data_IF_573068435674
#
_entry.id   IF_573068435674
#
_cell.length_a   1.000
_cell.length_b   1.000
_cell.length_c   1.000
_cell.angle_alpha   90.00
_cell.angle_beta   90.00
_cell.angle_gamma   90.00
#
_symmetry.space_group_name_H-M   'P 1'
#
loop_
_entity.id
_entity.type
_entity.pdbx_description
1 polymer ?
#
# COMPACT_ATOMS: atom_id res chain seq x y z
N UNK A 1 -2.97 1.48 12.24
CA UNK A 1 -2.36 2.36 11.16
C UNK A 1 -1.28 2.37 10.26
N UNK A 2 -1.21 2.23 9.44
CA UNK A 2 -0.56 1.75 8.12
C UNK A 2 1.52 2.42 7.78
N UNK A 3 1.81 1.71 6.83
CA UNK A 3 3.83 1.75 7.21
C UNK A 3 3.99 2.87 6.78
N UNK A 4 3.45 3.90 6.12
CA UNK A 4 3.83 5.40 5.87
C UNK A 4 4.10 5.92 7.21
N UNK A 5 2.08 5.79 8.06
CA UNK A 5 2.47 6.55 9.33
C UNK A 5 3.02 6.15 10.39
N UNK A 6 4.47 4.87 10.25
CA UNK A 6 4.94 4.55 11.05
C UNK A 6 6.13 5.19 10.83
N UNK A 7 7.08 5.59 9.57
CA UNK A 7 7.71 6.25 9.79
C UNK A 7 7.69 7.81 9.99
N UNK A 8 6.21 7.83 10.03
CA UNK A 8 6.39 9.70 9.94
C UNK A 8 6.14 9.01 11.77
N UNK A 9 5.55 8.70 12.44
CA UNK A 9 5.48 8.57 13.82
C UNK A 9 6.90 8.20 14.38
N UNK A 10 7.76 7.08 14.06
CA UNK A 10 9.28 7.22 14.44
C UNK A 10 10.17 8.28 14.32
N UNK A 11 9.84 9.13 13.03
CA UNK A 11 10.53 10.46 12.70
C UNK A 11 10.57 11.55 13.55
N UNK A 12 9.23 11.80 13.88
CA UNK A 12 8.45 12.32 14.94
C UNK A 12 8.63 12.07 16.43
N UNK A 13 8.90 10.79 16.71
CA UNK A 13 9.18 10.65 18.15
C UNK A 13 10.74 10.80 17.97
N UNK A 14 11.30 10.53 17.53
CA UNK A 14 12.85 10.58 17.62
C UNK A 14 13.33 11.47 18.10
N UNK A 15 12.98 12.99 16.90
CA UNK A 15 13.47 14.50 16.61
C UNK A 15 12.36 14.93 18.33
N UNK A 16 11.85 14.22 18.62
CA UNK A 16 11.03 14.68 19.91
C UNK A 16 11.86 14.56 21.33
N UNK A 17 12.36 13.50 20.94
CA UNK A 17 13.01 12.60 22.36
C UNK A 17 14.72 13.55 22.10
N UNK A 18 15.25 13.39 21.36
CA UNK A 18 16.30 14.59 20.99
C UNK A 18 16.19 15.75 21.49
N UNK A 19 15.17 16.59 21.47
CA UNK A 19 14.88 17.48 22.03
C UNK A 19 14.49 17.70 23.32
N UNK A 20 13.77 16.20 23.98
CA UNK A 20 13.63 16.62 25.39
C UNK A 20 15.21 15.98 25.52
N UNK A 21 16.23 14.83 25.56
CA UNK A 21 17.24 14.72 25.78
C UNK A 21 18.32 15.95 25.95
N UNK A 22 17.82 17.01 25.43
CA UNK A 22 19.21 18.19 25.38
C UNK A 22 18.30 19.23 26.35
N UNK A 23 17.16 19.11 26.94
CA UNK A 23 16.24 20.10 27.63
C UNK A 23 15.75 21.38 26.55
N UNK A 24 15.49 20.94 25.50
CA UNK A 24 14.87 21.89 24.61
C UNK A 24 13.53 21.97 24.20
N UNK A 25 12.81 22.61 24.37
CA UNK A 25 11.22 22.73 23.43
C UNK A 25 10.98 21.75 22.40
N UNK A 26 10.28 20.87 22.26
CA UNK A 26 9.91 20.17 21.37
C UNK A 26 8.88 20.93 20.26
N UNK A 27 10.17 20.74 19.51
CA UNK A 27 9.31 21.22 18.09
C UNK A 27 9.20 20.34 16.93
N UNK A 28 7.98 19.77 16.29
CA UNK A 28 7.62 19.18 15.93
C UNK A 28 7.24 19.88 14.13
N UNK A 29 7.68 19.16 13.03
CA UNK A 29 7.01 19.76 11.72
C UNK A 29 5.57 19.99 11.66
N UNK A 30 5.45 20.90 10.79
CA UNK A 30 4.01 21.28 10.52
C UNK A 30 3.12 20.46 10.04
N UNK A 31 1.97 20.05 10.77
CA UNK A 31 1.19 19.47 10.49
C UNK A 31 0.76 19.42 9.21
N UNK A 32 0.62 17.89 8.65
CA UNK A 32 -0.28 18.29 7.35
C UNK A 32 -1.71 18.02 7.00
N UNK A 33 -2.07 17.94 5.75
CA UNK A 33 -4.30 17.81 5.92
C UNK A 33 -4.52 16.48 6.97
N UNK A 34 -5.07 16.89 7.93
CA UNK A 34 -5.40 15.87 9.19
C UNK A 34 -6.31 15.13 8.32
N UNK A 35 -6.08 13.53 8.84
CA UNK A 35 -7.37 12.44 8.21
C UNK A 35 -8.37 12.31 8.28
N UNK A 36 -9.47 13.57 8.76
CA UNK A 36 -10.56 13.31 8.50
C UNK A 36 -11.31 14.17 7.77
N UNK A 37 -9.83 15.20 7.02
CA UNK A 37 -10.64 15.87 6.09
C UNK A 37 -10.51 15.16 4.90
N UNK A 38 -8.99 14.34 4.83
CA UNK A 38 -8.72 13.73 3.62
C UNK A 38 -9.64 12.80 3.56
N UNK A 39 -10.36 12.20 4.39
CA UNK A 39 -11.20 10.79 4.26
C UNK A 39 -12.96 11.86 3.70
N UNK A 40 -13.30 12.64 4.28
CA UNK A 40 -14.15 13.92 3.73
C UNK A 40 -14.36 13.93 2.11
N UNK A 41 -13.26 14.39 1.95
CA UNK A 41 -12.62 14.99 0.50
C UNK A 41 -12.68 13.75 -0.45
N UNK A 42 -12.47 13.17 0.13
CA UNK A 42 -12.24 11.57 -0.83
C UNK A 42 -13.79 10.69 -0.65
N UNK A 43 -14.53 11.04 0.19
CA UNK A 43 -16.07 10.70 -0.58
C UNK A 43 -16.28 11.07 -1.20
N UNK A 44 -16.27 12.49 -1.46
CA UNK A 44 -16.72 13.57 -2.57
C UNK A 44 -16.23 13.28 -3.52
N UNK A 45 -14.78 12.78 -3.67
CA UNK A 45 -14.07 12.53 -4.71
C UNK A 45 -14.80 10.78 -5.33
N UNK A 46 -15.13 10.20 -4.55
CA UNK A 46 -16.16 8.79 -4.90
C UNK A 46 -16.91 9.21 -5.52
N UNK A 47 -17.94 9.66 -5.22
CA UNK A 47 -19.18 10.53 -6.45
C UNK A 47 -18.95 10.94 -8.00
N UNK A 48 -17.58 11.01 -8.31
CA UNK A 48 -17.39 11.80 -9.34
C UNK A 48 -17.43 10.70 -10.51
N UNK A 49 -17.94 11.56 -11.81
CA UNK A 49 -18.11 10.76 -13.09
C UNK A 49 -16.75 10.23 -13.57
N UNK A 50 -15.62 10.39 -13.27
CA UNK A 50 -14.71 10.03 -13.94
C UNK A 50 -14.48 8.24 -12.37
N UNK A 51 -14.78 8.55 -11.60
CA UNK A 51 -14.69 7.31 -10.73
C UNK A 51 -15.54 6.34 -11.49
N UNK A 52 -17.37 6.52 -11.45
CA UNK A 52 -17.94 5.60 -11.99
C UNK A 52 -17.27 5.10 -13.59
N UNK A 53 -16.78 5.20 -14.15
CA UNK A 53 -16.59 5.58 -15.61
C UNK A 53 -15.50 4.23 -15.34
N UNK A 54 -14.46 3.84 -13.98
CA UNK A 54 -13.25 3.37 -13.81
C UNK A 54 -13.97 1.80 -13.91
N UNK A 55 -15.12 1.57 -13.50
CA UNK A 55 -16.13 0.34 -12.85
C UNK A 55 -15.77 -0.89 -14.52
N UNK A 56 -16.07 0.36 -15.65
CA UNK A 56 -15.86 -0.88 -17.18
C UNK A 56 -14.48 -1.51 -17.20
N UNK A 57 -13.19 -0.47 -17.29
CA UNK A 57 -12.09 -0.86 -16.67
C UNK A 57 -11.60 -2.18 -15.45
N UNK A 58 -12.14 -1.92 -14.64
CA UNK A 58 -11.95 -2.93 -13.66
C UNK A 58 -13.08 -4.76 -13.86
N UNK A 59 -13.85 -4.23 -14.67
CA UNK A 59 -14.53 -5.55 -15.28
C UNK A 59 -13.82 -5.92 -16.66
N UNK A 60 -13.35 -5.04 -17.22
CA UNK A 60 -12.24 -5.60 -18.60
C UNK A 60 -11.00 -6.14 -18.32
N UNK A 61 -10.79 -5.46 -16.75
CA UNK A 61 -9.01 -5.85 -17.06
C UNK A 61 -9.18 -7.38 -16.14
N UNK A 62 -10.56 -7.95 -15.42
CA UNK A 62 -11.06 -9.36 -14.54
C UNK A 62 -11.54 -9.94 -15.69
N UNK A 63 -12.23 -9.88 -16.56
CA UNK A 63 -12.87 -10.48 -17.59
C UNK A 63 -12.05 -11.67 -18.44
N UNK A 64 -11.11 -12.52 -17.44
CA UNK A 64 -9.92 -13.09 -18.34
C UNK A 64 -10.24 -14.25 -18.10
N UNK A 65 -9.83 -15.41 -19.46
CA UNK A 65 -10.44 -16.96 -19.27
C UNK A 65 -9.46 -17.88 -18.07
N UNK A 66 -8.72 -17.32 -18.10
CA UNK A 66 -8.26 -18.02 -16.71
C UNK A 66 -8.30 -17.41 -15.70
N UNK A 67 -8.91 -16.26 -15.33
CA UNK A 67 -9.92 -15.92 -14.13
C UNK A 67 -10.93 -17.19 -13.75
N UNK A 68 -11.60 -16.84 -14.75
CA UNK A 68 -13.15 -18.04 -15.14
C UNK A 68 -12.93 -19.53 -14.67
N UNK A 69 -11.67 -20.01 -14.55
CA UNK A 69 -11.43 -21.35 -14.93
C UNK A 69 -11.27 -21.93 -13.01
N UNK A 70 -12.04 -21.38 -12.43
CA UNK A 70 -12.43 -21.99 -10.48
C UNK A 70 -11.29 -21.17 -9.87
N UNK A 71 -10.89 -21.62 -8.62
CA UNK A 71 -10.25 -21.29 -7.66
C UNK A 71 -8.82 -21.66 -7.93
N UNK A 72 -8.26 -20.99 -7.61
CA UNK A 72 -6.48 -21.33 -8.10
C UNK A 72 -5.77 -22.48 -6.83
N UNK A 73 -6.79 -22.14 -5.10
CA UNK A 73 -6.10 -22.97 -4.13
C UNK A 73 -7.72 -23.63 -3.63
N UNK A 74 -8.22 -24.68 -4.20
CA UNK A 74 -9.28 -25.43 -3.62
C UNK A 74 -9.79 -25.29 -2.29
N UNK A 75 -10.06 -26.01 -1.39
CA UNK A 75 -10.51 -26.15 -0.08
C UNK A 75 -10.44 -27.29 -0.06
N UNK A 76 -9.11 -27.68 1.21
CA UNK A 76 -8.82 -29.11 1.75
C UNK A 76 -9.47 -29.85 2.88
N UNK A 77 -9.94 -28.70 3.40
CA UNK A 77 -10.40 -28.68 4.94
C UNK A 77 -11.76 -28.10 4.92
N UNK A 78 -13.02 -28.60 5.78
CA UNK A 78 -14.02 -28.02 5.83
C UNK A 78 -14.41 -26.99 6.64
N UNK A 79 -12.99 -26.76 7.51
CA UNK A 79 -13.24 -25.04 8.59
C UNK A 79 -11.74 -24.57 8.55
N UNK A 80 -12.08 -23.25 8.74
CA UNK A 80 -11.13 -22.44 9.38
C UNK A 80 -10.73 -23.03 10.06
N UNK A 81 -8.46 -23.02 10.13
CA UNK A 81 -8.09 -23.07 10.28
C UNK A 81 -6.81 -21.56 10.85
N UNK A 82 -6.27 -21.54 12.00
CA UNK A 82 -5.56 -20.39 11.98
C UNK A 82 -4.26 -20.60 11.13
N UNK A 83 -4.26 -19.24 10.58
CA UNK A 83 -3.24 -19.10 9.39
C UNK A 83 -1.79 -20.01 9.86
N UNK A 84 -0.94 -20.21 9.05
CA UNK A 84 0.25 -20.51 9.31
C UNK A 84 1.73 -19.42 8.94
N UNK A 85 2.70 -19.26 9.24
CA UNK A 85 3.67 -18.86 8.55
C UNK A 85 5.01 -19.48 7.96
N UNK A 86 5.47 -18.75 7.02
CA UNK A 86 6.95 -19.11 6.35
C UNK A 86 7.45 -18.19 6.53
N UNK A 87 8.71 -17.68 7.49
CA UNK A 87 9.75 -17.21 7.33
C UNK A 87 10.25 -17.22 6.31
N UNK A 88 10.83 -16.08 5.69
CA UNK A 88 11.69 -16.17 4.34
C UNK A 88 13.01 -14.59 4.44
N UNK A 89 14.04 -14.74 5.07
CA UNK A 89 15.24 -13.97 4.41
C UNK A 89 15.83 -14.29 3.25
N UNK A 90 16.09 -13.00 2.09
CA UNK A 90 16.87 -13.65 1.15
C UNK A 90 18.21 -13.03 1.34
N UNK A 91 19.00 -13.80 0.25
CA UNK A 91 20.39 -13.84 0.87
C UNK A 91 20.51 -12.34 0.55
N UNK A 92 22.08 -11.30 1.20
CA UNK A 92 21.97 -9.91 1.16
C UNK A 92 22.83 -9.76 -0.51
N UNK A 93 23.52 -10.73 -0.78
CA UNK A 93 24.21 -10.69 -2.68
C UNK A 93 22.48 -10.57 -3.69
N UNK A 94 21.57 -11.43 -3.54
CA UNK A 94 20.21 -11.48 -3.87
C UNK A 94 19.39 -9.65 -4.03
N UNK A 95 19.48 -9.76 -2.37
CA UNK A 95 18.50 -8.64 -2.15
C UNK A 95 19.47 -7.34 -3.07
N UNK A 96 20.70 -7.14 -2.79
CA UNK A 96 21.40 -6.20 -3.19
C UNK A 96 21.12 -6.15 -4.78
N UNK A 97 21.73 -6.92 -5.54
CA UNK A 97 21.16 -7.71 -6.94
C UNK A 97 20.15 -7.34 -7.31
N UNK A 98 18.70 -7.60 -6.86
CA UNK A 98 17.44 -7.06 -6.91
C UNK A 98 17.48 -5.87 -7.09
N UNK A 99 17.80 -4.83 -6.07
CA UNK A 99 17.77 -3.28 -6.03
C UNK A 99 18.57 -2.77 -6.96
N UNK A 100 19.88 -2.92 -7.23
CA UNK A 100 20.68 -2.82 -8.07
C UNK A 100 20.29 -2.89 -9.47
N UNK A 101 19.74 -4.04 -9.92
CA UNK A 101 19.34 -4.41 -11.51
C UNK A 101 17.87 -3.85 -11.86
N UNK A 102 17.03 -4.10 -10.75
CA UNK A 102 15.66 -3.73 -10.99
C UNK A 102 15.34 -2.28 -11.96
N UNK A 103 16.30 -1.53 -11.42
CA UNK A 103 15.70 0.16 -11.77
C UNK A 103 16.79 0.37 -13.40
N UNK A 104 17.57 -0.58 -13.86
CA UNK A 104 18.64 -0.57 -14.60
C UNK A 104 18.11 -0.53 -15.73
N UNK A 105 17.32 -2.08 -16.04
CA UNK A 105 17.02 -2.68 -17.72
C UNK A 105 15.81 -1.89 -17.87
N UNK A 106 14.90 -2.27 -16.90
CA UNK A 106 13.30 -2.21 -17.34
C UNK A 106 12.91 -0.74 -16.58
N UNK A 107 13.57 -0.32 -15.83
CA UNK A 107 12.81 1.18 -14.85
C UNK A 107 12.09 0.12 -14.04
N UNK A 108 12.34 -1.50 -13.20
CA UNK A 108 11.02 -1.39 -12.65
C UNK A 108 11.55 -1.38 -11.12
N UNK A 109 10.24 -1.27 -10.87
CA UNK A 109 10.74 -1.18 -9.14
C UNK A 109 10.26 -3.00 -8.05
N UNK A 110 10.75 -2.62 -7.02
CA UNK A 110 11.32 -3.78 -6.14
C UNK A 110 9.96 -5.01 -6.38
N UNK A 111 8.78 -4.07 -6.15
CA UNK A 111 7.37 -4.92 -6.32
C UNK A 111 6.95 -5.37 -7.45
N UNK A 112 7.68 -4.97 -8.73
CA UNK A 112 7.03 -5.27 -9.76
C UNK A 112 7.96 -6.68 -10.15
N UNK A 113 8.99 -6.61 -9.74
CA UNK A 113 9.70 -8.28 -10.12
C UNK A 113 9.58 -9.02 -9.47
N UNK A 114 9.43 -8.71 -7.99
CA UNK A 114 8.73 -9.66 -7.03
C UNK A 114 6.97 -10.19 -7.32
N UNK A 115 6.39 -9.61 -7.36
CA UNK A 115 5.38 -10.12 -8.46
C UNK A 115 4.94 -10.83 -9.67
N UNK A 116 5.98 -10.68 -10.44
CA UNK A 116 6.16 -11.60 -11.92
C UNK A 116 6.94 -12.91 -10.83
N UNK A 117 8.08 -12.57 -9.54
CA UNK A 117 8.17 -14.19 -9.27
C UNK A 117 7.00 -14.96 -9.05
N UNK A 118 6.23 -14.44 -8.01
CA UNK A 118 5.22 -14.36 -7.57
C UNK A 118 4.18 -15.34 -8.83
N UNK A 119 4.08 -14.63 -9.81
CA UNK A 119 2.92 -14.65 -10.78
C UNK A 119 3.30 -16.37 -11.32
N UNK A 120 5.05 -16.01 -11.82
CA UNK A 120 5.49 -17.63 -12.26
C UNK A 120 5.22 -18.34 -11.14
N UNK A 121 5.42 -18.35 -10.02
CA UNK A 121 5.65 -19.85 -9.14
C UNK A 121 4.38 -20.11 -9.05
N UNK A 122 3.16 -19.46 -8.55
CA UNK A 122 1.92 -20.09 -8.64
C UNK A 122 1.48 -20.22 -9.96
N UNK A 123 1.51 -19.30 -10.93
CA UNK A 123 1.35 -20.13 -12.77
C UNK A 123 1.26 -21.26 -12.88
N UNK A 124 2.60 -21.58 -12.91
CA UNK A 124 3.39 -22.87 -12.97
C UNK A 124 3.16 -24.18 -11.72
N UNK A 125 2.92 -23.75 -10.62
CA UNK A 125 2.73 -24.79 -9.84
C UNK A 125 0.65 -25.44 -9.65
N UNK A 126 -0.21 -24.25 -10.41
CA UNK A 126 -1.59 -24.31 -10.43
C UNK A 126 -2.12 -24.26 -12.40
N UNK A 127 -0.98 -24.23 -13.11
CA UNK A 127 -1.01 -24.44 -14.31
C UNK A 127 -2.01 -23.01 -14.99
N UNK A 128 -2.02 -22.24 -14.74
CA UNK A 128 -2.53 -21.21 -15.15
C UNK A 128 -1.85 -20.04 -15.52
N UNK A 129 -2.34 -18.92 -16.76
CA UNK A 129 -1.40 -17.93 -17.30
C UNK A 129 -1.53 -16.41 -16.55
N UNK A 130 -2.33 -16.81 -15.77
CA UNK A 130 -2.90 -15.38 -15.03
C UNK A 130 -3.11 -15.86 -14.01
N UNK A 131 -2.55 -15.23 -12.68
CA UNK A 131 -2.85 -15.36 -11.45
C UNK A 131 -3.24 -13.73 -10.62
N UNK A 132 -4.70 -14.24 -9.96
CA UNK A 132 -5.40 -13.04 -9.59
C UNK A 132 -4.63 -13.08 -8.06
N UNK A 133 -4.08 -11.52 -8.04
CA UNK A 133 -3.81 -11.04 -6.69
C UNK A 133 -4.01 -9.79 -5.89
N UNK A 134 -4.57 -10.16 -4.66
CA UNK A 134 -4.66 -8.50 -4.31
C UNK A 134 -3.61 -7.92 -3.39
N UNK A 135 -3.61 -6.56 -4.44
CA UNK A 135 -2.55 -5.79 -3.98
C UNK A 135 -3.13 -4.71 -3.61
N UNK A 136 -1.80 -4.20 -2.00
CA UNK A 136 -1.59 -2.90 -1.75
C UNK A 136 -1.12 -1.98 -2.04
N UNK A 137 -1.80 -0.74 -1.90
CA UNK A 137 -1.12 0.42 -2.16
C UNK A 137 -1.15 1.40 -1.23
N UNK A 138 -0.46 2.51 -1.14
CA UNK A 138 -0.07 3.50 0.30
C UNK A 138 -1.43 4.09 -0.21
N UNK A 139 -1.99 4.68 -1.34
CA UNK A 139 -3.29 4.90 -1.52
C UNK A 139 -3.41 6.63 -0.74
N UNK A 140 -2.29 6.91 -0.81
CA UNK A 140 -2.05 8.62 -0.95
C UNK A 140 -1.75 8.78 -1.84
N UNK A 141 -2.80 8.54 -3.20
CA UNK A 141 -2.43 9.73 -4.23
C UNK A 141 -2.90 10.99 -4.54
N UNK A 142 -2.70 11.58 -5.51
CA UNK A 142 -3.18 13.21 -5.86
C UNK A 142 -4.41 13.34 -6.15
N UNK A 143 -5.31 12.93 -5.87
CA UNK A 143 -6.64 13.58 -6.32
C UNK A 143 -7.40 14.39 -5.48
N UNK A 144 -7.01 15.14 -4.67
CA UNK A 144 -7.27 16.02 -3.98
C UNK A 144 -6.73 17.16 -3.82
N UNK A 145 -6.93 18.32 -4.80
CA UNK A 145 -6.62 19.73 -5.11
C UNK A 145 -5.73 20.17 -3.96
N UNK A 146 -4.46 20.28 -3.76
CA UNK A 146 -4.02 20.73 -2.49
C UNK A 146 -3.57 19.77 -1.65
N UNK A 147 -3.75 18.79 -1.73
CA UNK A 147 -3.85 17.52 -0.15
C UNK A 147 -2.32 17.16 -0.39
N UNK A 148 -1.58 17.55 0.97
CA UNK A 148 -0.57 17.65 1.53
C UNK A 148 -0.56 16.11 2.37
N UNK A 149 -0.11 15.17 2.29
CA UNK A 149 -0.25 14.31 3.29
C UNK A 149 0.77 13.13 3.26
N UNK A 150 2.00 14.00 3.34
CA UNK A 150 3.20 12.95 3.21
C UNK A 150 3.63 12.66 5.00
N UNK A 151 3.08 13.67 5.81
CA UNK A 151 3.38 13.56 7.66
C UNK A 151 1.97 13.59 7.72
N UNK A 152 0.62 12.64 7.15
CA UNK A 152 -0.54 12.44 7.71
C UNK A 152 -0.52 11.19 8.52
N UNK A 153 -0.57 11.01 10.21
CA UNK A 153 -0.85 9.64 10.52
C UNK A 153 -2.21 9.04 10.10
N UNK A 154 -2.64 7.71 9.96
CA UNK A 154 -3.75 7.19 9.27
C UNK A 154 -3.95 6.08 9.11
N UNK A 155 -4.86 5.54 8.35
CA UNK A 155 -4.89 4.27 7.46
C UNK A 155 -5.04 4.32 6.45
N UNK A 156 -4.37 4.41 5.58
CA UNK A 156 -4.38 4.88 3.87
C UNK A 156 -4.16 3.85 2.86
N UNK A 157 -4.06 2.42 3.31
CA UNK A 157 -3.86 1.46 2.21
C UNK A 157 -4.59 1.38 1.41
N UNK A 158 -4.98 1.24 0.41
CA UNK A 158 -5.23 0.86 -0.65
C UNK A 158 -5.38 -0.60 -1.32
N UNK A 159 -6.63 -1.58 -1.26
CA UNK A 159 -6.49 -2.84 -1.93
C UNK A 159 -7.47 -2.94 -3.34
N UNK A 160 -6.89 -3.69 -4.09
CA UNK A 160 -7.51 -3.73 -5.04
C UNK A 160 -6.64 -5.15 -5.87
N UNK A 161 -7.84 -5.70 -6.78
CA UNK A 161 -7.42 -7.18 -7.39
C UNK A 161 -6.80 -6.61 -8.46
N UNK A 162 -6.07 -7.60 -9.04
CA UNK A 162 -4.92 -7.23 -10.14
C UNK A 162 -5.03 -8.71 -10.85
N UNK A 163 -4.72 -9.00 -12.01
CA UNK A 163 -4.62 -10.44 -12.57
C UNK A 163 -2.98 -10.17 -13.47
N UNK A 164 -2.50 -10.86 -12.57
CA UNK A 164 -0.88 -10.75 -13.03
C UNK A 164 -0.69 -12.00 -14.53
N UNK A 165 -0.10 -11.69 -15.32
CA UNK A 165 0.75 -12.56 -15.94
C UNK A 165 1.55 -13.32 -15.88
N UNK A 166 1.63 -14.96 -15.80
CA UNK A 166 2.81 -15.98 -15.69
C UNK A 166 4.24 -15.21 -16.63
N UNK A 167 3.90 -14.83 -17.59
CA UNK A 167 4.73 -14.91 -18.78
C UNK A 167 5.14 -16.07 -19.16
N UNK A 168 5.71 -16.08 -20.58
CA UNK A 168 6.26 -17.25 -21.52
C UNK A 168 8.03 -17.42 -20.80
N UNK A 169 8.68 -16.63 -20.77
CA UNK A 169 10.05 -16.15 -20.39
C UNK A 169 9.83 -14.99 -19.24
N UNK A 170 11.58 -15.08 -18.87
CA UNK A 170 11.90 -14.27 -17.99
C UNK A 170 11.54 -12.72 -18.24
N UNK A 171 12.33 -11.90 -19.53
CA UNK A 171 11.72 -10.68 -19.68
C UNK A 171 10.87 -10.55 -20.38
N UNK A 172 9.09 -11.68 -21.16
CA UNK A 172 7.88 -11.07 -20.75
C UNK A 172 7.23 -10.92 -19.86
N UNK A 173 7.31 -12.20 -18.59
CA UNK A 173 6.84 -12.15 -17.14
C UNK A 173 7.04 -10.90 -16.40
N UNK A 174 8.23 -9.96 -16.62
CA UNK A 174 8.76 -8.57 -16.05
C UNK A 174 8.06 -7.71 -17.34
N UNK A 175 7.99 -7.92 -18.33
CA UNK A 175 7.61 -6.64 -18.96
C UNK A 175 6.21 -6.49 -18.51
N UNK A 176 5.13 -7.65 -19.05
CA UNK A 176 3.82 -7.98 -18.90
C UNK A 176 3.41 -7.56 -17.30
N UNK A 177 4.35 -7.68 -16.32
CA UNK A 177 3.55 -7.77 -14.91
C UNK A 177 3.90 -5.86 -14.69
N UNK A 178 4.72 -4.99 -15.21
CA UNK A 178 5.14 -4.50 -15.23
C UNK A 178 4.13 -3.36 -16.01
N UNK A 179 3.79 -3.53 -16.83
CA UNK A 179 2.39 -2.86 -18.02
C UNK A 179 0.97 -3.18 -17.14
N UNK A 180 0.68 -4.44 -16.66
CA UNK A 180 -0.32 -4.53 -16.45
C UNK A 180 -0.35 -3.30 -15.03
N UNK A 181 0.62 -3.54 -14.13
CA UNK A 181 0.60 -2.55 -12.77
C UNK A 181 0.49 -0.67 -13.28
N UNK A 182 1.59 -0.60 -14.46
CA UNK A 182 1.12 0.79 -15.18
C UNK A 182 -0.15 1.28 -15.36
N UNK A 183 -0.87 0.01 -16.34
CA UNK A 183 -2.18 0.38 -17.02
C UNK A 183 -3.34 0.62 -15.51
N UNK A 184 -2.90 0.40 -14.51
CA UNK A 184 -3.85 0.65 -13.39
C UNK A 184 -4.35 1.92 -12.97
N UNK A 185 -5.47 2.56 -12.65
CA UNK A 185 -5.72 4.08 -12.65
C UNK A 185 -5.71 4.18 -11.03
N UNK A 186 -5.05 4.79 -11.21
CA UNK A 186 -4.53 5.69 -9.87
C UNK A 186 -3.92 4.44 -8.37
N UNK A 187 -3.25 3.25 -9.36
CA UNK A 187 -2.65 2.93 -8.41
C UNK A 187 -4.24 1.95 -7.36
N UNK A 188 -4.96 1.61 -7.98
CA UNK A 188 -5.92 0.81 -7.38
C UNK A 188 -6.76 1.59 -6.44
N UNK A 189 -6.74 2.51 -6.33
CA UNK A 189 -7.45 3.38 -5.22
C UNK A 189 -9.03 3.29 -5.17
N UNK A 190 -9.03 3.37 -6.73
CA UNK A 190 -10.66 3.72 -6.90
C UNK A 190 -11.79 2.29 -7.00
N UNK A 191 -11.00 1.18 -6.96
CA UNK A 191 -11.41 -0.21 -6.35
C UNK A 191 -11.89 -0.09 -5.29
N UNK A 192 -11.55 0.79 -4.05
CA UNK A 192 -12.05 1.14 -2.84
C UNK A 192 -12.99 1.64 -2.81
N UNK A 193 -13.20 2.61 -3.36
CA UNK A 193 -14.07 3.78 -3.37
C UNK A 193 -15.11 3.31 -4.51
N UNK A 194 -15.20 2.58 -5.25
CA UNK A 194 -16.41 2.20 -5.83
C UNK A 194 -16.95 0.84 -5.04
N UNK A 195 -16.10 0.22 -4.32
CA UNK A 195 -16.20 -1.17 -3.22
C UNK A 195 -17.22 -0.44 -2.01
N UNK A 196 -17.23 0.37 -1.39
CA UNK A 196 -17.75 1.62 -0.35
C UNK A 196 -18.68 2.35 -0.80
N UNK A 197 -18.59 3.03 -2.21
CA UNK A 197 -19.14 4.48 -2.07
C UNK A 197 -20.11 4.83 -3.73
N UNK A 198 -19.80 3.66 -4.53
CA UNK A 198 -20.73 3.97 -5.40
C UNK A 198 -22.22 3.41 -5.17
N UNK A 199 -22.93 3.59 -6.32
CA UNK A 199 -24.14 3.13 -5.82
C UNK A 199 -24.82 1.55 -6.15
N UNK A 200 -25.86 1.33 -5.56
CA UNK A 200 -26.48 -0.33 -5.71
C UNK A 200 -25.51 -1.46 -6.76
N UNK A 201 -25.97 -0.91 -8.02
CA UNK A 201 -25.18 -1.39 -9.50
C UNK A 201 -24.43 -1.52 -9.52
N UNK A 202 -23.53 -0.62 -9.38
CA UNK A 202 -21.98 -0.49 -9.33
C UNK A 202 -21.41 -1.78 -8.25
N UNK A 203 -21.51 -1.46 -7.15
CA UNK A 203 -21.39 -2.67 -6.23
C UNK A 203 -21.78 -3.53 -6.55
N UNK A 204 -22.64 -4.22 -6.66
CA UNK A 204 -23.32 -5.43 -7.36
C UNK A 204 -22.22 -5.83 -8.31
N UNK A 205 -22.24 -5.02 -9.31
CA UNK A 205 -20.83 -5.89 -10.24
C UNK A 205 -19.61 -5.95 -10.37
N UNK A 206 -19.23 -5.09 -8.95
CA UNK A 206 -17.85 -5.68 -8.43
C UNK A 206 -17.86 -6.60 -7.70
N UNK A 207 -18.95 -7.11 -6.84
CA UNK A 207 -19.05 -7.99 -6.31
C UNK A 207 -18.98 -9.36 -7.19
N UNK A 208 -19.32 -9.10 -8.36
CA UNK A 208 -19.59 -10.13 -9.16
C UNK A 208 -18.60 -10.92 -9.77
N UNK A 209 -17.33 -9.76 -9.70
CA UNK A 209 -15.97 -9.87 -10.38
C UNK A 209 -15.55 -11.07 -9.79
N UNK A 210 -14.02 -11.99 -10.15
CA UNK A 210 -13.44 -13.25 -9.56
C UNK A 210 -12.65 -12.56 -8.00
N UNK A 211 -12.72 -13.01 -6.96
CA UNK A 211 -12.08 -12.43 -5.61
C UNK A 211 -10.57 -12.73 -5.76
N UNK A 212 -9.64 -12.64 -5.79
CA UNK A 212 -8.05 -12.90 -5.21
C UNK A 212 -8.56 -13.92 -4.16
N UNK A 213 -7.72 -15.03 -4.32
CA UNK A 213 -7.21 -16.15 -2.98
C UNK A 213 -5.61 -15.79 -2.75
N UNK A 214 -5.23 -14.65 -3.11
CA UNK A 214 -3.53 -13.98 -2.80
C UNK A 214 -3.63 -12.80 -2.17
N UNK A 215 -3.28 -12.56 -0.98
CA UNK A 215 -2.86 -11.05 -1.08
C UNK A 215 -0.83 -10.52 -1.06
N UNK A 216 -1.18 -9.66 -1.53
CA UNK A 216 0.40 -9.29 -1.61
C UNK A 216 0.97 -7.91 -0.97
N UNK A 217 1.34 -7.70 0.00
CA UNK A 217 1.66 -6.74 -0.02
C UNK A 217 3.95 -5.72 0.19
N UNK A 218 4.25 -4.88 -0.07
CA UNK A 218 5.43 -5.01 -0.01
C UNK A 218 5.91 -3.36 0.59
N UNK A 219 5.91 -3.38 1.82
CA UNK A 219 6.55 -2.41 2.42
C UNK A 219 7.55 -1.30 2.09
N UNK A 220 8.53 -2.04 1.23
CA UNK A 220 9.41 -1.21 0.71
C UNK A 220 10.89 -1.54 2.06
N UNK A 221 11.87 -0.42 1.93
CA UNK A 221 13.01 -0.24 2.97
C UNK A 221 12.03 0.50 4.51
N UNK A 222 12.38 -0.37 5.73
CA UNK A 222 12.10 0.21 6.57
C UNK A 222 12.87 1.06 7.58
N UNK A 223 14.40 0.52 7.23
CA UNK A 223 15.81 0.68 7.95
C UNK A 223 15.79 1.96 8.11
N UNK A 224 15.45 2.72 6.54
CA UNK A 224 15.76 4.00 5.71
C UNK A 224 15.50 5.18 7.40
N UNK A 225 14.53 4.62 8.19
CA UNK A 225 13.93 5.34 9.66
C UNK A 225 15.28 5.87 10.37
N UNK A 226 16.01 4.57 10.50
CA UNK A 226 16.91 4.96 11.79
C UNK A 226 18.31 4.73 10.96
N UNK A 227 18.87 5.71 10.93
CA UNK A 227 20.41 5.60 10.77
C UNK A 227 21.19 4.97 12.42
N UNK A 228 22.54 4.63 11.29
CA UNK A 228 23.64 4.51 12.92
C UNK A 228 23.68 5.28 14.23
N UNK A 229 23.14 6.67 13.79
CA UNK A 229 23.32 7.58 14.98
C UNK A 229 21.98 7.66 16.01
N UNK A 230 20.94 7.32 15.37
CA UNK A 230 19.73 7.04 15.75
C UNK A 230 19.67 6.19 16.92
N UNK A 231 18.77 7.04 18.07
CA UNK A 231 18.57 6.54 19.44
C UNK A 231 17.72 5.12 19.33
N UNK A 232 17.18 5.15 18.37
CA UNK A 232 15.55 3.79 18.02
C UNK A 232 16.18 2.69 17.67
N UNK A 233 16.07 1.73 17.31
CA UNK A 233 16.56 0.77 16.34
C UNK A 233 15.31 -0.46 16.74
N UNK A 234 15.40 -1.57 15.59
CA UNK A 234 14.52 -2.99 15.63
C UNK A 234 14.85 -3.57 17.50
N UNK A 235 14.11 -3.94 18.30
CA UNK A 235 14.04 -4.85 19.05
C UNK A 235 14.55 -6.44 18.47
N UNK A 236 15.08 -7.31 19.09
CA UNK A 236 15.65 -8.77 18.72
C UNK A 236 14.03 -9.50 19.00
N UNK A 237 13.64 -8.89 20.08
CA UNK A 237 12.15 -9.54 20.73
C UNK A 237 11.00 -9.75 19.45
N UNK A 238 10.33 -11.01 19.63
CA UNK A 238 9.11 -11.05 19.14
C UNK A 238 8.04 -9.79 19.75
N UNK A 239 7.36 -9.52 18.57
CA UNK A 239 6.24 -8.19 18.96
C UNK A 239 4.88 -9.06 19.75
N UNK A 240 4.99 -10.32 19.40
CA UNK A 240 3.73 -11.60 19.65
C UNK A 240 2.59 -10.99 18.69
N UNK A 241 1.74 -11.98 19.09
CA UNK A 241 0.67 -12.18 17.69
C UNK A 241 -0.60 -10.60 17.55
N UNK A 242 -0.19 -10.47 15.93
CA UNK A 242 -0.74 -9.32 15.88
C UNK A 242 -2.58 -9.25 15.70
N UNK A 243 -2.76 -10.52 15.79
CA UNK A 243 -4.39 -10.83 15.38
C UNK A 243 -4.91 -11.55 16.27
N UNK A 244 -6.29 -11.62 16.75
CA UNK A 244 -6.45 -12.31 17.79
C UNK A 244 -6.68 -13.92 17.46
N UNK A 245 -6.37 -14.25 18.10
CA UNK A 245 -6.13 -15.98 17.97
C UNK A 245 -7.77 -16.83 16.75
N UNK A 246 -9.10 -15.49 16.93
CA UNK A 246 -10.57 -16.27 16.43
C UNK A 246 -10.62 -15.21 15.96
N UNK A 247 -9.78 -14.01 15.07
CA UNK A 247 -10.10 -12.98 14.52
C UNK A 247 -10.62 -13.85 13.02
N UNK A 248 -11.35 -13.30 12.22
CA UNK A 248 -12.22 -13.41 11.12
C UNK A 248 -11.18 -13.20 9.94
N UNK A 249 -10.17 -13.57 9.81
CA UNK A 249 -9.28 -12.89 8.64
C UNK A 249 -10.25 -13.47 7.16
N UNK A 250 -9.93 -12.79 5.98
CA UNK A 250 -10.27 -12.72 4.57
C UNK A 250 -9.67 -14.03 4.27
N UNK A 251 -10.79 -14.95 3.75
CA UNK A 251 -10.67 -16.11 3.18
C UNK A 251 -9.55 -16.07 1.82
N UNK A 252 -8.15 -15.90 1.59
CA UNK A 252 -7.04 -15.76 0.94
C UNK A 252 -6.53 -17.21 1.66
N UNK A 253 -5.82 -18.05 0.56
CA UNK A 253 -5.34 -18.86 0.68
C UNK A 253 -3.99 -18.64 1.07
N UNK A 254 -3.09 -17.52 0.69
CA UNK A 254 -1.71 -17.36 0.63
C UNK A 254 -1.97 -15.68 1.12
N UNK A 255 -1.07 -14.97 2.14
CA UNK A 255 -1.72 -13.88 2.63
C UNK A 255 0.08 -13.47 2.56
N UNK A 256 1.03 -12.39 1.38
CA UNK A 256 2.76 -12.13 1.57
C UNK A 256 3.38 -11.01 1.68
N UNK A 257 3.67 -10.68 2.77
CA UNK A 257 4.18 -9.20 3.32
C UNK A 257 5.35 -9.68 2.82
N UNK A 258 6.16 -8.65 2.40
CA UNK A 258 7.77 -8.24 2.32
C UNK A 258 8.44 -6.71 2.58
N UNK A 259 9.41 -6.55 3.44
CA UNK A 259 9.95 -5.53 3.74
C UNK A 259 11.51 -5.88 3.22
N UNK A 260 12.63 -4.57 3.57
CA UNK A 260 13.57 -4.78 3.86
C UNK A 260 14.20 -4.30 4.62
N UNK A 261 15.42 -4.98 5.68
CA UNK A 261 15.87 -4.79 6.70
C UNK A 261 16.90 -5.08 7.12
N UNK A 262 18.26 -3.83 6.68
CA UNK A 262 19.08 -4.32 6.75
C UNK A 262 19.93 -4.30 5.42
N UNK A 263 21.05 -6.00 5.04
CA UNK A 263 20.96 -5.60 3.72
C UNK A 263 20.12 -6.97 3.19
N UNK A 264 18.60 -6.78 3.83
CA UNK A 264 18.59 -8.28 3.15
C UNK A 264 16.78 -8.16 2.94
N UNK A 265 15.89 -8.63 2.11
CA UNK A 265 14.51 -8.53 1.80
C UNK A 265 13.91 -9.38 2.79
N UNK A 266 13.16 -9.71 3.85
CA UNK A 266 12.43 -10.23 4.54
C UNK A 266 10.86 -10.22 3.85
N UNK A 267 10.51 -11.59 3.53
CA UNK A 267 9.26 -11.90 3.61
C UNK A 267 8.65 -13.05 4.65
N UNK A 268 7.42 -12.63 4.40
CA UNK A 268 6.52 -13.40 5.86
C UNK A 268 5.16 -14.07 4.86
N UNK A 269 5.61 -15.67 4.59
CA UNK A 269 4.48 -16.41 3.79
C UNK A 269 3.60 -16.74 4.61
N UNK A 270 2.23 -15.87 4.61
CA UNK A 270 1.25 -16.13 5.38
C UNK A 270 0.34 -17.63 4.53
N UNK A 271 -0.29 -18.66 4.85
CA UNK A 271 -0.56 -19.18 4.27
C UNK A 271 -1.67 -20.18 5.60
N UNK A 272 -3.04 -20.17 4.87
CA UNK A 272 -4.28 -20.65 5.22
C UNK A 272 -4.13 -22.06 4.95
N UNK A 273 -4.35 -23.39 5.88
CA UNK A 273 -4.18 -24.59 6.15
C UNK A 273 -5.07 -25.31 5.48
N UNK A 274 -6.93 -24.60 5.23
CA UNK A 274 -7.54 -24.98 4.68
C UNK A 274 -7.71 -25.13 3.24
N UNK A 275 -6.94 -24.22 2.45
CA UNK A 275 -6.66 -23.89 1.13
C UNK A 275 -5.04 -24.52 0.70
N UNK A 276 -4.07 -24.55 1.79
CA UNK A 276 -2.65 -24.98 1.26
C UNK A 276 -2.20 -25.35 2.26
N UNK A 277 -1.79 -27.53 1.87
CA UNK A 277 -0.75 -28.20 2.66
C UNK A 277 0.41 -27.53 3.27
N UNK A 278 1.36 -27.65 4.27
CA UNK A 278 2.43 -27.00 4.29
C UNK A 278 3.83 -27.68 2.88
N UNK A 279 3.52 -28.70 3.07
CA UNK A 279 4.09 -29.28 1.51
C UNK A 279 3.51 -28.29 0.32
N UNK A 280 2.57 -27.87 0.26
CA UNK A 280 2.15 -27.01 -1.02
C UNK A 280 2.87 -25.73 -0.69
N UNK A 281 2.59 -25.14 0.80
CA UNK A 281 3.38 -23.85 0.51
C UNK A 281 5.28 -23.83 0.58
N UNK A 282 5.57 -24.48 1.18
CA UNK A 282 7.05 -24.80 1.19
C UNK A 282 7.04 -25.08 -0.64
N UNK A 283 6.56 -25.96 -1.22
CA UNK A 283 7.02 -25.73 -2.90
C UNK A 283 6.78 -24.45 -3.63
N UNK A 284 5.72 -23.75 -2.76
CA UNK A 284 5.55 -22.46 -3.38
C UNK A 284 6.60 -21.49 -3.70
N UNK A 285 6.95 -21.59 -2.07
CA UNK A 285 7.98 -20.03 -1.44
C UNK A 285 9.17 -20.54 -1.97
N UNK A 286 10.25 -21.69 -2.36
CA UNK A 286 11.20 -22.51 -3.18
C UNK A 286 10.85 -22.28 -4.57
N UNK A 287 9.52 -22.39 -5.13
CA UNK A 287 9.57 -22.20 -6.76
C UNK A 287 9.89 -20.68 -6.94
N UNK A 288 8.71 -19.45 -5.93
CA UNK A 288 9.63 -18.13 -5.89
C UNK A 288 10.73 -18.06 -5.63
N UNK A 289 11.63 -18.27 -4.84
CA UNK A 289 12.39 -18.18 -4.60
C UNK A 289 13.19 -18.27 -5.89
N UNK A 290 13.27 -19.50 -6.71
CA UNK A 290 14.01 -20.07 -7.93
C UNK A 290 13.24 -19.15 -9.25
N UNK A 291 12.23 -18.72 -9.06
CA UNK A 291 11.63 -17.49 -10.32
C UNK A 291 13.01 -16.33 -10.00
N UNK A 292 12.48 -15.74 -8.84
CA UNK A 292 13.04 -14.41 -8.29
C UNK A 292 14.91 -14.90 -8.49
N UNK A 293 15.57 -15.31 -8.32
CA UNK A 293 16.80 -15.84 -8.86
C UNK A 293 16.95 -15.52 -10.47
N UNK A 294 16.01 -16.28 -11.21
CA UNK A 294 15.92 -16.15 -12.94
C UNK A 294 15.94 -15.09 -13.11
N UNK A 295 14.73 -14.21 -12.90
CA UNK A 295 14.40 -13.22 -13.50
C UNK A 295 15.54 -12.12 -12.74
N UNK A 296 16.03 -12.11 -11.64
CA UNK A 296 17.58 -11.29 -11.27
C UNK A 296 18.62 -11.37 -12.43
N UNK A 297 18.85 -12.97 -12.31
CA UNK A 297 19.93 -13.40 -13.32
C UNK A 297 19.57 -12.60 -14.87
N UNK A 298 18.64 -12.98 -15.09
CA UNK A 298 17.77 -11.77 -16.62
C UNK A 298 18.08 -10.72 -16.25
N UNK A 299 18.19 -9.84 -15.43
CA UNK A 299 18.35 -8.16 -15.40
C UNK A 299 19.80 -8.11 -15.22
N UNK A 300 20.33 -8.85 -14.74
CA UNK A 300 22.05 -8.87 -14.99
C UNK A 300 22.57 -8.85 -16.32
N UNK A 301 22.30 -9.82 -17.23
CA UNK A 301 22.62 -9.99 -18.21
C UNK A 301 22.47 -9.21 -19.35
N UNK A 302 21.08 -8.95 -19.36
CA UNK A 302 20.15 -7.60 -20.14
C UNK A 302 21.02 -6.21 -20.00
N UNK A 303 21.61 -6.00 -18.93
CA UNK A 303 22.51 -4.92 -18.53
C UNK A 303 23.53 -4.64 -19.08
N UNK A 304 24.39 -6.07 -18.97
CA UNK A 304 25.67 -6.55 -19.43
C UNK A 304 25.59 -5.75 -21.13
N UNK A 305 24.83 -6.47 -21.86
CA UNK A 305 24.60 -6.46 -23.26
C UNK A 305 24.49 -5.14 -23.67
N UNK A 306 23.90 -4.15 -22.62
CA UNK A 306 23.71 -2.71 -22.83
C UNK A 306 24.98 -1.61 -22.54
N UNK A 307 26.31 -1.97 -22.49
CA UNK A 307 27.40 -0.74 -22.71
C UNK A 307 28.35 -1.07 -22.81
N UNK A 308 29.73 -0.55 -23.67
CA UNK A 308 29.77 1.20 -23.47
C UNK A 308 28.55 2.02 -24.95
N UNK A 309 27.88 3.08 -23.91
CA UNK A 309 27.90 3.96 -24.85
C UNK A 309 28.99 5.29 -25.74
N UNK A 310 28.64 5.45 -26.78
CA UNK A 310 29.49 6.76 -27.17
C UNK A 310 28.79 7.53 -27.23
N UNK A 311 29.22 8.98 -27.00
CA UNK A 311 28.98 10.49 -26.37
C UNK A 311 27.92 10.54 -27.60
N UNK A 312 26.22 10.52 -26.71
CA UNK A 312 25.38 11.51 -27.69
C UNK A 312 25.54 13.07 -28.10
N UNK A 313 26.00 12.92 -29.53
CA UNK A 313 25.61 14.51 -29.54
C UNK A 313 24.32 14.97 -29.17
N UNK A 314 24.03 16.58 -28.55
CA UNK A 314 22.71 16.98 -28.18
C UNK A 314 22.07 17.51 -29.26
N UNK A 315 20.72 16.23 -29.50
CA UNK A 315 20.06 16.89 -30.59
C UNK A 315 19.38 17.93 -30.08
N UNK A 316 19.52 19.18 -31.26
CA UNK A 316 18.39 20.29 -31.25
C UNK A 316 16.98 20.07 -31.22
N UNK A 317 16.32 20.91 -30.18
CA UNK A 317 14.65 20.51 -30.00
C UNK A 317 14.28 21.11 -30.84
N UNK A 318 13.37 20.44 -31.75
CA UNK A 318 12.01 20.40 -32.39
C UNK A 318 11.26 21.59 -32.07
N UNK A 319 11.33 22.42 -33.09
CA UNK A 319 10.38 23.91 -33.01
C UNK A 319 9.27 23.71 -32.47
N UNK A 320 8.71 24.14 -31.35
CA UNK A 320 6.95 24.30 -30.62
C UNK A 320 6.38 24.76 -31.84
N UNK A 321 5.15 24.03 -32.44
CA UNK A 321 3.97 25.27 -32.74
C UNK A 321 4.14 26.18 -32.38
N UNK A 322 3.68 27.71 -32.64
CA UNK A 322 3.43 28.37 -32.10
C UNK A 322 2.08 28.52 -31.13
N UNK A 323 1.53 29.15 -29.97
CA UNK A 323 0.97 29.23 -28.82
C UNK A 323 0.03 29.93 -29.25
N UNK A 324 -1.36 29.73 -29.75
CA UNK A 324 -2.44 30.47 -30.22
C UNK A 324 -2.70 31.92 -28.92
N UNK A 325 -3.08 32.44 -29.73
CA UNK A 325 -3.69 33.99 -29.21
C UNK A 325 -4.43 33.61 -27.80
N UNK A 326 -5.42 32.96 -28.41
CA UNK A 326 -6.62 32.72 -27.29
C UNK A 326 -7.18 31.64 -27.15
N UNK A 327 -8.04 31.05 -26.44
CA UNK A 327 -8.27 29.55 -26.24
C UNK A 327 -9.68 29.39 -27.07
N UNK A 328 -10.31 30.27 -27.53
CA UNK A 328 -11.15 30.35 -28.17
C UNK A 328 -10.86 30.59 -30.08
N UNK A 329 -9.38 30.70 -29.98
CA UNK A 329 -9.15 30.11 -31.12
C UNK A 329 -8.18 28.93 -31.71
N UNK A 330 -7.98 28.41 -30.33
CA UNK A 330 -7.75 26.79 -30.02
C UNK A 330 -8.57 25.75 -30.09
N UNK A 331 -9.97 26.68 -29.72
CA UNK A 331 -11.64 25.92 -29.69
C UNK A 331 -11.62 25.67 -31.37
N UNK A 332 -11.36 26.25 -32.10
CA UNK A 332 -11.79 25.97 -33.43
C UNK A 332 -11.55 24.96 -34.46
N UNK A 333 -10.38 24.48 -33.89
CA UNK A 333 -9.58 23.32 -34.34
C UNK A 333 -9.18 21.49 -33.62
N UNK A 334 -9.63 21.67 -32.43
CA UNK A 334 -9.55 21.06 -31.19
C UNK A 334 -10.73 20.51 -30.50
N UNK A 335 -11.29 19.76 -30.78
CA UNK A 335 -12.74 18.82 -30.37
C UNK A 335 -12.34 19.18 -28.88
N UNK A 336 -11.50 18.69 -28.23
CA UNK A 336 -11.04 18.89 -26.74
C UNK A 336 -11.31 20.26 -26.22
N UNK A 337 -10.39 21.51 -26.96
CA UNK A 337 -10.46 22.40 -26.42
C UNK A 337 -12.03 23.29 -26.77
N UNK A 338 -12.71 22.91 -27.86
CA UNK A 338 -14.06 23.04 -28.03
C UNK A 338 -15.02 22.66 -26.87
N UNK A 339 -14.66 21.37 -25.88
CA UNK A 339 -15.83 20.70 -25.00
C UNK A 339 -15.21 21.55 -23.55
N UNK A 340 -14.42 22.43 -23.65
CA UNK A 340 -13.85 23.06 -22.34
C UNK A 340 -14.39 24.42 -22.50
N UNK A 341 -14.61 24.89 -23.69
CA UNK A 341 -15.09 26.68 -23.96
C UNK A 341 -16.86 26.11 -23.62
N UNK A 342 -17.29 25.05 -24.09
CA UNK A 342 -18.25 24.96 -23.96
C UNK A 342 -19.25 24.77 -22.77
N UNK A 343 -18.45 24.24 -21.77
CA UNK A 343 -18.22 24.31 -20.18
C UNK A 343 -18.40 24.94 -19.77
N UNK A 344 -17.28 26.16 -19.61
CA UNK A 344 -17.19 27.50 -19.28
C UNK A 344 -18.48 28.21 -19.72
N UNK A 345 -18.76 28.26 -20.78
CA UNK A 345 -20.24 28.92 -21.12
C UNK A 345 -21.35 28.66 -20.49
N UNK A 346 -21.48 27.08 -19.88
CA UNK A 346 -22.37 26.65 -18.98
C UNK A 346 -22.14 27.26 -17.57
N UNK A 347 -21.22 26.55 -16.82
CA UNK A 347 -20.86 26.88 -15.67
C UNK A 347 -20.97 28.48 -15.38
N UNK A 348 -20.84 29.35 -16.39
CA UNK A 348 -21.35 30.89 -16.07
C UNK A 348 -22.49 31.01 -16.00
N UNK A 349 -23.44 29.83 -17.03
CA UNK A 349 -25.03 30.56 -17.05
C UNK A 349 -25.41 30.15 -16.18
N UNK A 350 -24.85 29.08 -15.10
CA UNK A 350 -25.70 28.77 -13.89
C UNK A 350 -25.97 29.92 -12.71
N UNK A 351 -27.19 29.41 -12.41
CA UNK A 351 -27.33 30.97 -11.05
C UNK A 351 -26.52 30.23 -9.82
N UNK A 352 -25.62 31.17 -8.82
CA UNK A 352 -25.56 31.15 -7.63
C UNK A 352 -26.24 30.97 -6.62
N UNK A 353 -26.48 30.05 -5.56
CA UNK A 353 -27.28 29.41 -4.44
C UNK A 353 -27.27 30.65 -3.48
N UNK A 354 -28.36 31.24 -2.95
CA UNK A 354 -28.18 31.87 -2.13
C UNK A 354 -27.30 31.70 -0.59
N UNK A 355 -26.66 32.34 -0.30
CA UNK A 355 -26.26 32.49 0.92
C UNK A 355 -26.44 31.49 2.15
N UNK A 356 -27.62 31.43 2.55
CA UNK A 356 -28.49 30.28 3.58
C UNK A 356 -28.86 28.95 3.55
N UNK A 357 -28.75 28.65 2.15
CA UNK A 357 -28.81 27.05 1.89
C UNK A 357 -28.46 26.62 2.73
N UNK A 358 -26.85 26.69 3.27
CA UNK A 358 -26.58 25.69 3.76
C UNK A 358 -27.06 25.77 5.99
N UNK A 359 -27.41 26.84 5.72
CA UNK A 359 -27.69 26.99 7.32
C UNK A 359 -28.69 26.28 7.61
N UNK A 360 -29.86 26.10 6.70
CA UNK A 360 -31.44 25.31 7.08
C UNK A 360 -30.97 24.00 7.15
N UNK A 361 -29.86 23.28 6.85
CA UNK A 361 -29.46 22.21 6.54
C UNK A 361 -28.86 21.37 7.99
N UNK A 362 -28.01 22.39 8.84
CA UNK A 362 -27.79 22.29 9.97
C UNK A 362 -28.85 21.96 11.05
N UNK A 363 -29.54 22.96 10.74
CA UNK A 363 -30.76 22.97 12.14
C UNK A 363 -31.22 21.86 12.34
N UNK A 364 -31.42 20.99 11.54
CA UNK A 364 -32.39 20.04 11.35
C UNK A 364 -31.75 18.44 12.07
N UNK A 365 -30.72 18.46 12.99
CA UNK A 365 -29.45 17.52 13.21
C UNK A 365 -28.98 17.29 14.61
N UNK A 366 -29.64 18.33 15.71
CA UNK A 366 -29.28 18.04 17.03
C UNK A 366 -30.22 17.49 18.72
N UNK A 367 -29.97 16.69 18.73
CA UNK A 367 -30.24 16.37 20.30
C UNK A 367 -29.32 16.88 21.74
N UNK A 368 -29.89 18.18 22.04
CA UNK A 368 -29.19 17.92 23.15
C UNK A 368 -29.03 17.12 24.35
N UNK A 369 -27.61 17.52 24.79
CA UNK A 369 -27.71 16.65 26.01
C UNK A 369 -25.80 17.85 26.69
N UNK A 370 -26.04 18.61 27.55
CA UNK A 370 -25.38 19.01 28.40
C UNK A 370 -24.76 18.67 29.52
N UNK A 371 -23.08 18.90 29.81
CA UNK A 371 -22.41 19.13 30.84
C UNK A 371 -21.71 17.76 31.28
N UNK A 372 -20.69 17.98 30.62
CA UNK A 372 -19.35 17.11 31.19
C UNK A 372 -18.39 18.02 31.05
N UNK A 373 -17.10 18.57 32.21
CA UNK A 373 -16.31 19.49 32.16
C UNK A 373 -14.78 18.50 31.64
N UNK A 374 -14.01 19.14 31.18
CA UNK A 374 -13.03 18.66 30.43
C UNK A 374 -12.17 18.07 31.21
N UNK A 375 -11.58 16.36 31.39
CA UNK A 375 -10.94 16.15 32.07
C UNK A 375 -9.43 15.93 30.94
N UNK A 376 -8.28 16.53 31.70
CA UNK A 376 -7.19 17.15 30.42
C UNK A 376 -6.58 14.97 30.53
N UNK A 377 -6.66 14.49 28.75
CA UNK A 377 -6.29 13.18 29.05
C UNK A 377 -4.52 12.83 29.72
N UNK A 378 -4.78 11.82 29.94
CA UNK A 378 -2.84 11.33 30.53
C UNK A 378 -2.70 10.70 29.52
N UNK A 379 -1.36 11.40 29.13
CA UNK A 379 -0.42 11.04 28.10
C UNK A 379 -0.78 9.06 27.74
N UNK A 380 -0.93 8.65 26.61
CA UNK A 380 -0.78 7.28 26.18
C UNK A 380 1.18 6.73 26.30
N UNK A 381 2.07 7.37 26.58
CA UNK A 381 3.35 6.89 27.24
C UNK A 381 3.06 6.90 28.69
N UNK A 382 3.32 5.36 28.54
CA UNK A 382 3.82 4.28 30.46
C UNK A 382 5.07 4.19 29.98
N UNK A 383 5.63 5.38 30.86
CA UNK A 383 7.45 4.96 31.56
C UNK A 383 7.56 3.75 31.55
N UNK A 384 7.79 1.95 30.82
CA UNK A 384 8.18 0.96 31.32
C UNK A 384 9.03 1.05 32.95
N UNK A 385 9.41 2.29 33.18
CA UNK A 385 10.68 2.20 34.51
C UNK A 385 10.17 3.03 36.10
N UNK A 386 8.74 3.11 35.61
CA UNK A 386 8.52 3.27 37.23
C UNK A 386 8.77 2.23 38.33
N UNK A 387 9.38 0.90 37.97
CA UNK A 387 9.35 0.24 39.08
C UNK A 387 10.89 -0.47 38.98
N UNK A 388 12.12 0.52 38.75
CA UNK A 388 13.29 0.50 39.35
C UNK A 388 14.07 0.37 38.28
N UNK A 389 13.76 -0.16 36.87
CA UNK A 389 15.08 -0.41 35.99
C UNK A 389 16.36 0.22 35.98
N UNK A 390 17.59 -0.72 35.92
CA UNK A 390 19.21 0.33 35.77
C UNK A 390 18.83 0.86 33.59
N UNK A 391 17.62 1.04 33.17
CA UNK A 391 17.93 1.53 32.27
C UNK A 391 16.32 2.15 31.42
N UNK A 392 16.21 3.34 31.09
CA UNK A 392 14.45 3.61 30.52
C UNK A 392 14.46 2.51 29.57
N UNK A 393 13.93 2.36 29.36
CA UNK A 393 13.34 1.40 28.04
C UNK A 393 11.68 2.31 28.11
N UNK A 394 11.41 2.79 26.53
CA UNK A 394 10.36 3.06 26.09
C UNK A 394 9.97 1.87 24.85
N UNK A 395 9.03 1.40 25.32
CA UNK A 395 8.38 -0.24 23.79
C UNK A 395 7.15 1.16 23.49
N UNK A 396 7.14 1.49 22.03
CA UNK A 396 5.79 1.88 20.98
C UNK A 396 4.93 1.02 20.86
N UNK A 397 4.15 -0.40 21.18
CA UNK A 397 3.03 -0.95 19.88
C UNK A 397 2.20 -0.52 19.21
N UNK A 398 2.25 -1.42 18.04
CA UNK A 398 1.54 -0.75 17.13
C UNK A 398 0.12 -0.66 17.03
N UNK A 399 -0.33 -1.68 18.36
CA UNK A 399 -1.88 -1.85 18.59
C UNK A 399 -3.09 -2.80 17.20
N UNK A 400 -3.06 -3.59 17.79
CA UNK A 400 -4.37 -4.06 17.95
C UNK A 400 -4.66 -4.63 19.36
N UNK A 401 -5.53 -4.21 19.74
CA UNK A 401 -5.96 -4.28 21.12
C UNK A 401 -5.95 -5.77 22.10
N UNK A 402 -5.05 -5.73 23.17
CA UNK A 402 -5.26 -6.08 24.53
C UNK A 402 -4.34 -5.24 25.61
N UNK A 403 -4.83 -4.59 26.34
CA UNK A 403 -4.05 -3.99 27.57
C UNK A 403 -4.16 -5.30 28.74
N UNK A 404 -2.78 -5.88 28.18
CA UNK A 404 -2.75 -6.97 28.98
C UNK A 404 -1.34 -7.87 28.13
N UNK A 405 -0.17 -7.83 28.74
CA UNK A 405 -0.05 -7.80 29.83
C UNK A 405 1.64 -6.92 29.78
N UNK A 406 1.98 -6.01 30.09
CA UNK A 406 3.16 -5.04 30.08
C UNK A 406 3.84 -5.65 31.97
N UNK A 407 3.02 -6.05 32.50
CA UNK A 407 3.34 -6.09 33.46
C UNK A 407 4.97 -7.45 33.78
N UNK A 408 4.37 -8.72 32.90
CA UNK A 408 4.90 -9.73 32.67
C UNK A 408 6.39 -9.53 32.20
N UNK A 409 6.53 -8.73 30.58
CA UNK A 409 7.66 -8.10 30.75
C UNK A 409 8.81 -6.97 31.31
N UNK A 410 7.76 -6.28 32.34
CA UNK A 410 8.38 -5.65 33.11
C UNK A 410 9.08 -6.55 34.36
N UNK A 411 8.37 -7.53 34.45
CA UNK A 411 8.89 -8.32 35.48
C UNK A 411 10.13 -9.73 35.49
N UNK A 412 10.00 -9.54 33.49
CA UNK A 412 11.49 -10.32 33.45
C UNK A 412 12.74 -9.08 33.26
N UNK A 413 12.29 -8.22 32.92
CA UNK A 413 13.35 -7.14 32.59
C UNK A 413 13.88 -6.64 34.36
N UNK A 414 13.08 -6.80 35.23
CA UNK A 414 13.65 -6.74 36.61
C UNK A 414 14.21 -7.92 37.83
N UNK A 415 14.43 -8.75 36.64
CA UNK A 415 14.98 -10.16 37.35
C UNK A 415 13.80 -10.59 38.60
N UNK A 416 12.19 -10.44 38.64
CA UNK A 416 11.40 -11.27 38.80
C UNK A 416 10.40 -11.68 38.38
N UNK A 417 10.67 -12.97 38.16
CA UNK A 417 10.17 -13.72 37.83
C UNK A 417 10.09 -15.19 38.78
N UNK A 418 9.24 -15.79 39.33
CA UNK A 418 9.16 -17.02 40.13
C UNK A 418 7.81 -17.92 39.18
#
# INVERSE_FOLDING_TARGET
MDGVSWRVLLDELQAAYEQAERNEPIHLPVPSMPWRVWVRELHQYAESSERVAELAWWQTALDAPALRAGPLFPAIEPHPQPQKTLLKKLSPELTAALLHEAPRVYRMRVDEVLLAALARAIGDAVSRDEVLVELEGHGREDVIDGAELSRTVGWFTSQYPLALPRGTDPADALLQVRERLAAVPLRGLGWGLLSCCADAASRSALRALPTPEIGFNYLGRFDQTFDDASRFGFAAETPGDAIAPRARLPDRALDINGWISGDSLALNWGYAPQFASDALAEKLLASFESSLVALVEHLRTATSQQQPQQPQQPQAPKPRPPVPDSVETLAQRDTIAASWTARAVYEASLPVPPADALAAWFARRRPQAANARPLAAPSPAVPLNALGAPATLFCLHPGYGMVGEYRTLAQALNGRVS
#
